data_IF_223751259033
#
_entry.id   IF_223751259033
#
_cell.length_a   1.000
_cell.length_b   1.000
_cell.length_c   1.000
_cell.angle_alpha   90.00
_cell.angle_beta   90.00
_cell.angle_gamma   90.00
#
_symmetry.space_group_name_H-M   'P 1'
#
loop_
_entity.id
_entity.type
_entity.pdbx_description
1 polymer ?
#
# COMPACT_ATOMS: atom_id res chain seq x y z
N UNK A 1 -1.27 -26.49 9.56
CA UNK A 1 -0.87 -25.00 9.68
C UNK A 1 -1.91 -24.21 10.57
N UNK A 2 -2.70 -23.82 11.30
CA UNK A 2 -3.73 -23.15 11.58
C UNK A 2 -3.51 -21.62 11.00
N UNK A 3 -4.10 -21.36 10.57
CA UNK A 3 -4.39 -19.42 10.57
C UNK A 3 -5.08 -19.33 10.95
N UNK A 4 -4.81 -18.20 12.22
CA UNK A 4 -5.78 -17.16 12.70
C UNK A 4 -6.19 -16.30 11.52
N UNK A 5 -7.19 -15.85 11.41
CA UNK A 5 -8.39 -15.35 10.19
C UNK A 5 -8.32 -13.95 10.94
N UNK A 6 -8.40 -13.83 12.68
CA UNK A 6 -8.33 -12.57 12.76
C UNK A 6 -7.39 -11.48 12.78
N UNK A 7 -6.98 -10.36 12.55
CA UNK A 7 -6.09 -9.12 12.75
C UNK A 7 -5.46 -9.62 13.87
N UNK A 8 -4.30 -9.42 14.25
CA UNK A 8 -3.59 -9.36 15.49
C UNK A 8 -3.94 -7.71 16.07
N UNK A 9 -4.07 -7.67 17.32
CA UNK A 9 -4.26 -6.84 17.72
C UNK A 9 -3.58 -5.47 17.95
N UNK A 10 -2.14 -5.92 17.57
CA UNK A 10 -1.17 -4.38 16.41
C UNK A 10 -1.51 -4.09 15.33
N UNK A 11 -1.80 -5.05 14.38
CA UNK A 11 -2.36 -4.57 13.09
C UNK A 11 -3.90 -3.41 13.20
N UNK A 12 -4.54 -3.68 14.80
CA UNK A 12 -5.81 -3.27 14.75
C UNK A 12 -5.75 -2.07 15.06
N UNK A 13 -4.28 -1.75 16.08
CA UNK A 13 -4.02 -0.46 16.84
C UNK A 13 -3.59 0.17 15.78
N UNK A 14 -2.50 -0.08 14.78
CA UNK A 14 -1.79 0.43 13.54
C UNK A 14 -2.70 0.71 12.86
N UNK A 15 -3.42 0.26 12.38
CA UNK A 15 -5.10 0.88 11.51
C UNK A 15 -5.89 1.59 12.26
N UNK A 16 -6.13 1.73 13.33
CA UNK A 16 -6.60 2.55 14.23
C UNK A 16 -6.32 4.00 14.33
N UNK A 17 -4.07 4.15 14.27
CA UNK A 17 -3.82 5.12 14.45
C UNK A 17 -3.10 5.82 13.20
N UNK A 18 -3.20 4.76 12.00
CA UNK A 18 -2.90 5.49 10.72
C UNK A 18 -4.13 5.51 9.54
N UNK A 19 -4.75 6.49 9.96
CA UNK A 19 -6.24 6.63 8.97
C UNK A 19 -5.83 6.99 7.81
N UNK A 20 -5.12 7.43 7.25
CA UNK A 20 -4.76 7.75 6.13
C UNK A 20 -4.55 6.52 4.86
N UNK A 21 -3.78 5.69 5.48
CA UNK A 21 -3.60 4.17 5.03
C UNK A 21 -4.44 3.40 5.28
N UNK A 22 -5.16 2.07 4.20
CA UNK A 22 -5.12 0.83 4.55
C UNK A 22 -3.87 -0.37 4.49
N UNK A 23 -3.87 -0.60 5.64
CA UNK A 23 -2.42 -1.60 6.28
C UNK A 23 -3.31 -3.43 6.13
N UNK A 24 -2.40 -3.71 5.44
CA UNK A 24 -2.23 -5.16 5.53
C UNK A 24 -1.13 -5.75 6.12
N UNK A 25 -1.61 -7.02 6.44
CA UNK A 25 -0.40 -8.54 6.57
C UNK A 25 -0.88 -9.25 5.94
N UNK A 26 0.19 -10.19 5.38
CA UNK A 26 -0.07 -11.02 4.40
C UNK A 26 1.55 -12.29 5.01
N UNK A 27 1.20 -13.21 4.95
CA UNK A 27 1.91 -14.43 5.32
C UNK A 27 2.56 -15.12 3.52
N UNK A 28 3.74 -15.20 3.42
CA UNK A 28 4.22 -16.00 2.50
C UNK A 28 4.22 -17.72 2.24
N UNK A 29 4.43 -18.30 1.61
CA UNK A 29 4.50 -19.56 1.48
C UNK A 29 5.48 -20.59 2.51
N UNK A 30 6.26 -19.44 2.97
CA UNK A 30 7.68 -19.67 4.12
C UNK A 30 7.06 -19.44 5.77
N UNK A 31 5.64 -18.33 5.61
CA UNK A 31 5.37 -18.32 7.03
C UNK A 31 5.79 -16.49 6.99
N UNK A 32 6.69 -15.95 6.33
CA UNK A 32 7.52 -14.80 6.65
C UNK A 32 6.30 -13.75 6.57
N UNK A 33 6.00 -12.87 7.22
CA UNK A 33 5.28 -11.80 7.49
C UNK A 33 5.56 -10.48 6.71
N UNK A 34 4.52 -10.20 6.04
CA UNK A 34 4.52 -8.51 5.36
C UNK A 34 3.73 -7.70 5.23
N UNK A 35 3.89 -6.59 6.06
CA UNK A 35 2.81 -5.91 6.61
C UNK A 35 3.03 -4.57 5.13
N UNK A 36 1.81 -4.11 4.90
CA UNK A 36 1.86 -3.03 3.34
C UNK A 36 0.76 -2.19 4.07
N UNK A 37 1.30 -0.59 4.05
CA UNK A 37 0.35 -0.11 4.24
C UNK A 37 0.20 1.10 2.73
N UNK A 38 -0.93 1.25 1.94
CA UNK A 38 -1.17 1.77 0.78
C UNK A 38 -2.08 3.15 1.15
N UNK A 39 -1.63 4.01 0.80
CA UNK A 39 -2.46 5.63 0.67
C UNK A 39 -3.57 5.40 0.80
N UNK A 40 -5.12 6.02 1.20
CA UNK A 40 -6.02 6.07 0.75
C UNK A 40 -6.36 6.82 -0.13
N UNK A 41 -7.74 6.82 -1.31
CA UNK A 41 -7.45 7.75 -2.41
C UNK A 41 -7.68 9.47 -1.79
N UNK A 42 -8.42 9.54 -0.61
CA UNK A 42 -8.75 10.57 -0.39
C UNK A 42 -7.84 11.53 0.78
N UNK A 43 -6.36 10.67 0.67
CA UNK A 43 -5.33 11.36 0.81
C UNK A 43 -4.27 11.43 0.30
N UNK A 44 -4.50 10.90 -1.06
CA UNK A 44 -3.03 11.20 -2.60
C UNK A 44 -3.37 12.74 -2.63
N UNK A 45 -2.35 13.39 -2.84
CA UNK A 45 -2.14 14.59 -3.17
C UNK A 45 -1.17 15.08 -1.86
N UNK A 46 -1.36 14.60 -0.52
CA UNK A 46 -0.84 15.58 0.81
C UNK A 46 0.28 15.35 0.87
N UNK A 47 1.40 15.07 0.01
CA UNK A 47 3.07 14.78 0.57
C UNK A 47 3.10 13.02 1.01
N UNK A 48 2.37 12.28 1.26
CA UNK A 48 2.04 11.47 1.95
C UNK A 48 2.44 9.97 1.02
N UNK A 49 3.84 9.29 1.44
CA UNK A 49 3.78 7.95 0.70
C UNK A 49 2.88 7.25 -0.25
N UNK A 50 2.66 6.76 -1.34
CA UNK A 50 1.85 5.83 -1.42
C UNK A 50 1.47 4.64 -1.22
N UNK A 51 2.70 4.21 -0.95
CA UNK A 51 3.01 2.36 -0.63
C UNK A 51 4.15 2.00 0.01
N UNK A 52 4.17 2.00 1.36
CA UNK A 52 5.17 1.44 2.46
C UNK A 52 5.17 0.31 3.03
N UNK A 53 6.15 -0.63 2.91
CA UNK A 53 5.96 -2.08 3.10
C UNK A 53 7.31 -2.32 4.40
N UNK A 54 6.49 -3.26 4.87
CA UNK A 54 8.18 -3.77 6.04
C UNK A 54 7.69 -5.10 6.57
N UNK A 55 8.18 -5.54 7.60
CA UNK A 55 8.56 -6.93 8.16
C UNK A 55 7.42 -7.04 9.11
N UNK A 56 7.60 -5.85 9.84
CA UNK A 56 6.57 -6.18 11.10
C UNK A 56 5.62 -4.82 10.79
N UNK A 57 4.40 -5.08 11.96
CA UNK A 57 3.46 -3.92 12.05
C UNK A 57 4.17 -2.79 13.08
N UNK A 58 4.87 -2.98 13.80
CA UNK A 58 5.81 -1.80 14.84
C UNK A 58 6.72 -1.34 13.53
N UNK A 59 7.60 -2.18 12.91
CA UNK A 59 8.21 -0.92 11.54
C UNK A 59 7.15 -0.18 10.63
N UNK A 60 6.35 -0.50 10.65
CA UNK A 60 5.53 -0.29 9.19
C UNK A 60 4.80 1.23 9.99
N UNK A 61 4.41 1.13 11.73
CA UNK A 61 4.20 1.93 12.22
C UNK A 61 5.30 3.00 12.45
N UNK A 62 6.93 2.87 13.02
CA UNK A 62 7.48 4.09 12.71
C UNK A 62 7.45 4.57 11.31
N UNK A 63 7.70 3.67 10.59
CA UNK A 63 8.20 4.67 9.33
C UNK A 63 7.19 5.19 8.69
N UNK A 64 5.77 5.07 9.44
CA UNK A 64 4.69 6.18 9.09
C UNK A 64 4.51 7.03 10.10
N UNK A 65 4.86 7.33 11.12
CA UNK A 65 5.58 8.27 12.34
C UNK A 65 6.50 9.14 11.61
N UNK A 66 7.33 8.79 11.08
CA UNK A 66 8.31 9.81 10.56
C UNK A 66 7.82 10.98 9.67
N UNK A 67 6.45 10.58 9.42
CA UNK A 67 5.54 11.94 8.66
C UNK A 67 6.11 11.91 7.19
N UNK A 68 5.42 12.73 6.23
CA UNK A 68 5.66 12.84 4.95
C UNK A 68 6.93 13.33 4.72
N UNK A 69 7.79 12.16 3.78
CA UNK A 69 8.99 11.89 3.12
C UNK A 69 8.47 12.77 1.99
N UNK A 70 9.60 14.42 1.90
CA UNK A 70 9.55 15.13 0.81
C UNK A 70 10.02 14.63 -0.43
N UNK A 71 11.19 13.62 -0.34
CA UNK A 71 11.83 12.84 -1.11
C UNK A 71 10.75 11.84 -1.95
N UNK A 72 9.97 11.33 -1.92
CA UNK A 72 8.82 10.78 -2.62
C UNK A 72 8.61 11.13 -3.76
N UNK A 73 8.42 10.45 -4.99
CA UNK A 73 8.02 11.23 -6.33
C UNK A 73 6.36 11.34 -6.43
N UNK A 74 6.32 12.69 -6.19
CA UNK A 74 4.27 12.84 -6.86
C UNK A 74 4.23 12.36 -7.86
N UNK A 75 3.03 11.64 -8.03
CA UNK A 75 2.57 11.10 -8.74
C UNK A 75 1.76 12.52 -9.63
N UNK A 76 1.90 12.51 -11.03
CA UNK A 76 1.48 13.59 -11.74
C UNK A 76 0.47 13.22 -12.18
N UNK A 77 -0.90 13.97 -11.73
CA UNK A 77 -2.10 13.59 -12.09
C UNK A 77 -2.68 13.64 -13.75
N UNK A 78 -1.99 14.31 -14.28
CA UNK A 78 -2.12 14.42 -15.49
C UNK A 78 -1.08 12.81 -16.78
N UNK A 79 -0.27 12.33 -15.85
CA UNK A 79 -0.02 10.89 -16.31
C UNK A 79 -0.69 9.64 -15.82
N UNK A 80 -1.32 8.93 -17.14
CA UNK A 80 -1.45 7.75 -16.76
C UNK A 80 -0.53 6.92 -16.14
N UNK A 81 -1.26 6.01 -14.94
CA UNK A 81 -0.33 5.08 -13.88
C UNK A 81 0.13 3.75 -15.20
N UNK A 82 -0.50 3.41 -16.33
CA UNK A 82 -0.06 2.56 -17.54
C UNK A 82 0.01 3.69 -18.37
N UNK A 83 0.97 3.18 -19.59
CA UNK A 83 0.84 4.15 -20.96
C UNK A 83 -0.56 3.07 -21.41
N UNK A 84 -1.43 4.06 -21.61
CA UNK A 84 -2.63 3.85 -22.50
C UNK A 84 -2.19 3.22 -24.03
N UNK A 85 -1.99 1.94 -23.88
CA UNK A 85 -1.83 1.26 -25.15
C UNK A 85 -2.68 1.37 -26.29
N UNK A 86 -2.99 3.00 -27.12
CA UNK A 86 -3.40 3.15 -27.90
C UNK A 86 -3.01 1.89 -28.95
N UNK A 87 -3.61 1.31 -29.87
CA UNK A 87 -3.17 0.19 -30.60
C UNK A 87 -3.49 -1.13 -30.36
N UNK A 88 -4.58 -1.76 -29.77
CA UNK A 88 -4.59 -3.32 -30.10
C UNK A 88 -6.31 -3.07 -30.41
N UNK A 89 -6.96 -2.26 -31.02
CA UNK A 89 -8.16 -2.22 -32.04
C UNK A 89 -8.17 -3.26 -32.89
N UNK A 90 -7.31 -3.95 -33.66
CA UNK A 90 -7.33 -4.11 -35.16
C UNK A 90 -6.43 -5.27 -35.18
N UNK A 91 -7.10 -6.38 -34.76
CA UNK A 91 -6.86 -7.84 -35.41
C UNK A 91 -8.22 -8.85 -34.23
N UNK A 92 -9.68 -8.44 -34.74
CA UNK A 92 -10.31 -9.60 -34.22
C UNK A 92 -10.40 -10.04 -35.79
N UNK A 93 -10.34 -11.31 -36.09
CA UNK A 93 -10.95 -11.81 -37.60
C UNK A 93 -12.45 -12.35 -37.10
N UNK A 94 -13.11 -11.98 -38.00
CA UNK A 94 -14.66 -12.44 -38.37
C UNK A 94 -14.53 -13.50 -39.21
#
# INVERSE_FOLDING_TARGET
MTYDIRPSRELLTARSAHRAYRIYETHDHRGATEVTAVVREEWLGQGLPVLVSASTVADLSAELADGPNPGLPRRIATKPYFPTSAKDDEQRPG
#
